data_IF_602444651274
#
_entry.id   IF_602444651274
#
_cell.length_a   1.000
_cell.length_b   1.000
_cell.length_c   1.000
_cell.angle_alpha   90.00
_cell.angle_beta   90.00
_cell.angle_gamma   90.00
#
_symmetry.space_group_name_H-M   'P 1'
#
loop_
_entity.id
_entity.type
_entity.pdbx_description
1 polymer ?
#
# COMPACT_ATOMS: atom_id res chain seq x y z
N UNK A 1 -27.25 43.67 -38.73
CA UNK A 1 -26.09 43.47 -38.49
C UNK A 1 -26.44 42.92 -36.78
N UNK A 2 -26.40 41.48 -36.80
CA UNK A 2 -26.28 41.42 -35.28
C UNK A 2 -25.04 39.90 -35.03
N UNK A 3 -24.15 40.34 -34.38
CA UNK A 3 -23.40 39.17 -34.26
C UNK A 3 -23.57 38.46 -33.30
N UNK A 4 -23.84 37.05 -33.26
CA UNK A 4 -23.72 35.75 -32.27
C UNK A 4 -22.95 35.91 -31.70
N UNK A 5 -22.82 35.86 -30.23
CA UNK A 5 -21.75 35.06 -29.87
C UNK A 5 -21.83 34.10 -28.83
N UNK A 6 -20.97 33.33 -29.50
CA UNK A 6 -21.43 31.81 -29.20
C UNK A 6 -20.32 31.56 -27.86
N UNK A 7 -20.74 31.49 -26.25
CA UNK A 7 -20.10 31.05 -25.61
C UNK A 7 -19.71 29.54 -25.21
N UNK A 8 -18.77 29.44 -26.24
CA UNK A 8 -18.30 27.60 -25.73
C UNK A 8 -17.78 27.52 -24.31
N UNK A 9 -18.72 27.33 -23.48
CA UNK A 9 -18.39 26.24 -22.40
C UNK A 9 -17.79 25.08 -22.18
N UNK A 10 -16.58 25.27 -21.99
CA UNK A 10 -15.72 23.86 -22.22
C UNK A 10 -15.89 23.57 -20.60
N UNK A 11 -16.41 22.58 -19.82
CA UNK A 11 -16.31 22.21 -18.77
C UNK A 11 -15.30 21.58 -18.81
N UNK A 12 -14.12 22.22 -18.23
CA UNK A 12 -12.69 21.62 -17.75
C UNK A 12 -12.90 20.61 -16.34
N UNK A 13 -13.37 19.79 -16.00
CA UNK A 13 -13.15 18.51 -14.86
C UNK A 13 -12.15 18.85 -14.48
N UNK A 14 -11.77 19.91 -13.70
CA UNK A 14 -10.04 20.19 -12.94
C UNK A 14 -9.79 18.81 -12.09
N UNK A 15 -9.52 18.15 -12.28
CA UNK A 15 -8.75 17.30 -11.41
C UNK A 15 -7.66 17.59 -10.94
N UNK A 16 -7.43 17.79 -9.62
CA UNK A 16 -6.67 18.44 -9.01
C UNK A 16 -5.41 17.70 -8.92
N UNK A 17 -4.24 18.14 -10.09
CA UNK A 17 -3.08 16.90 -10.10
C UNK A 17 -2.60 17.81 -8.44
N UNK A 18 -2.26 16.71 -7.43
CA UNK A 18 -1.56 16.97 -6.72
C UNK A 18 -0.31 17.10 -6.82
N UNK A 19 0.69 18.07 -7.08
CA UNK A 19 1.70 18.09 -7.15
C UNK A 19 2.67 17.26 -6.45
N UNK A 20 3.33 16.40 -6.85
CA UNK A 20 3.91 15.22 -6.21
C UNK A 20 5.67 15.92 -5.57
N UNK A 21 5.18 16.17 -4.72
CA UNK A 21 6.08 17.13 -3.38
C UNK A 21 6.87 16.14 -3.10
N UNK A 22 8.50 16.47 -3.68
CA UNK A 22 9.97 15.55 -3.52
C UNK A 22 10.21 15.79 -2.42
N UNK A 23 10.51 14.63 -1.28
CA UNK A 23 11.30 14.82 -0.26
C UNK A 23 12.51 14.11 0.07
N UNK A 24 13.19 14.16 0.83
CA UNK A 24 14.74 13.90 1.13
C UNK A 24 14.48 12.85 2.38
N UNK A 25 15.40 11.71 2.00
CA UNK A 25 15.52 10.65 2.60
C UNK A 25 16.49 10.61 4.08
N UNK A 26 15.58 10.77 5.04
CA UNK A 26 17.09 11.06 6.35
C UNK A 26 17.67 10.09 6.16
N UNK A 27 18.04 8.81 5.73
CA UNK A 27 18.90 7.84 5.84
C UNK A 27 20.34 7.72 4.32
N UNK A 28 19.58 8.01 2.79
CA UNK A 28 20.38 8.45 2.24
C UNK A 28 20.50 10.01 1.44
N UNK A 29 19.77 10.48 1.89
CA UNK A 29 19.44 11.97 1.28
C UNK A 29 19.43 12.01 0.04
N UNK A 30 18.90 10.93 -0.65
CA UNK A 30 18.12 11.23 -1.93
C UNK A 30 16.96 11.78 -1.77
N UNK A 31 16.43 12.75 -2.73
CA UNK A 31 15.29 13.35 -3.28
C UNK A 31 14.16 12.31 -3.75
N UNK A 32 13.41 11.94 -2.96
CA UNK A 32 12.34 11.03 -4.15
C UNK A 32 10.81 11.39 -3.64
N UNK A 33 9.98 11.09 -4.66
CA UNK A 33 8.29 11.47 -4.17
C UNK A 33 8.05 11.49 -2.66
N UNK A 34 7.15 11.73 -2.29
CA UNK A 34 6.42 11.55 -1.02
C UNK A 34 6.05 10.35 -0.86
N UNK A 35 5.33 10.04 -1.91
CA UNK A 35 4.39 8.40 -1.98
C UNK A 35 5.46 7.42 -2.02
N UNK A 36 6.89 7.32 -1.95
CA UNK A 36 7.97 6.42 -2.46
C UNK A 36 8.54 6.38 -1.23
N UNK A 37 8.23 7.18 -0.49
CA UNK A 37 8.82 7.45 1.01
C UNK A 37 8.08 7.01 2.40
N UNK A 38 8.34 7.21 3.44
CA UNK A 38 7.70 6.64 4.91
C UNK A 38 7.90 7.65 5.24
N UNK A 39 6.91 8.58 6.16
CA UNK A 39 6.84 9.42 6.84
C UNK A 39 7.33 8.41 7.86
N UNK A 40 8.00 9.20 9.06
CA UNK A 40 7.94 9.09 10.59
C UNK A 40 8.04 10.29 11.33
N UNK A 41 7.69 10.02 12.29
CA UNK A 41 7.08 11.54 13.28
C UNK A 41 7.75 11.18 14.89
N UNK A 42 8.31 11.48 15.30
CA UNK A 42 8.61 11.62 17.27
C UNK A 42 7.18 12.48 17.62
N UNK A 43 7.03 10.74 18.85
CA UNK A 43 5.99 11.03 19.44
C UNK A 43 6.23 12.00 20.83
N UNK A 44 5.48 13.22 21.13
CA UNK A 44 6.02 14.08 21.84
C UNK A 44 6.05 13.93 23.31
N UNK A 45 5.18 12.81 23.34
CA UNK A 45 4.83 12.58 24.77
C UNK A 45 6.40 11.63 25.42
N UNK A 46 7.14 10.94 24.83
CA UNK A 46 7.64 10.12 25.10
C UNK A 46 9.36 9.76 24.78
N UNK A 47 9.33 10.76 23.50
CA UNK A 47 10.31 10.54 22.31
C UNK A 47 10.43 9.58 21.25
N UNK A 48 9.29 8.56 21.47
CA UNK A 48 9.46 7.30 20.73
C UNK A 48 9.40 7.69 19.02
N UNK A 49 9.83 7.39 18.32
CA UNK A 49 9.51 7.19 16.53
C UNK A 49 8.09 6.38 16.61
N UNK A 50 7.49 6.84 15.95
CA UNK A 50 6.21 6.43 15.62
C UNK A 50 5.63 6.98 13.24
N UNK A 51 5.64 5.56 12.61
CA UNK A 51 5.41 5.66 11.61
C UNK A 51 4.05 6.00 11.25
N UNK A 52 3.84 6.49 10.59
CA UNK A 52 2.83 7.63 9.54
C UNK A 52 2.47 7.36 8.29
N UNK A 53 2.05 6.18 8.02
CA UNK A 53 1.73 6.39 6.52
C UNK A 53 0.30 6.67 6.13
N UNK A 54 -0.86 7.07 7.03
CA UNK A 54 -1.96 7.88 6.50
C UNK A 54 -1.82 9.21 6.20
N UNK A 55 -0.76 10.03 6.64
CA UNK A 55 0.11 11.58 6.99
C UNK A 55 -1.12 12.03 7.90
N UNK A 56 -1.48 11.77 8.55
CA UNK A 56 -2.61 11.77 9.55
C UNK A 56 -2.21 12.12 11.17
N UNK A 57 -0.78 12.22 11.45
CA UNK A 57 -0.22 13.00 12.51
C UNK A 57 0.38 14.03 12.36
N UNK A 58 -0.03 15.12 13.17
CA UNK A 58 0.58 15.90 13.84
C UNK A 58 2.36 16.25 13.74
N UNK A 59 2.53 17.43 13.76
CA UNK A 59 4.35 17.80 13.93
C UNK A 59 5.21 17.79 12.66
N UNK A 60 6.46 17.42 13.12
CA UNK A 60 7.41 16.99 12.31
C UNK A 60 7.68 16.20 11.87
N UNK A 61 8.03 15.84 10.13
CA UNK A 61 7.89 14.39 10.07
C UNK A 61 9.49 14.49 9.34
N UNK A 62 9.94 13.13 9.90
CA UNK A 62 11.41 12.75 8.83
C UNK A 62 10.83 11.90 7.62
N UNK A 63 11.21 11.50 6.09
CA UNK A 63 10.72 11.08 5.28
C UNK A 63 11.84 9.79 5.34
N UNK A 64 11.55 8.65 4.66
CA UNK A 64 12.59 7.31 4.61
C UNK A 64 12.05 6.09 3.61
N UNK A 65 12.85 5.90 2.82
CA UNK A 65 12.68 4.84 2.11
C UNK A 65 12.59 3.36 3.16
N UNK A 66 11.41 2.82 2.88
CA UNK A 66 11.30 1.41 3.10
C UNK A 66 12.42 0.08 2.85
N UNK A 67 13.19 0.80 3.42
CA UNK A 67 14.97 -0.57 3.28
C UNK A 67 15.56 -0.04 4.40
N UNK A 68 15.62 -1.82 4.85
CA UNK A 68 16.75 -1.90 6.11
C UNK A 68 17.88 -0.66 6.39
N UNK A 69 18.33 -0.56 4.77
CA UNK A 69 19.51 0.04 4.55
C UNK A 69 19.58 1.65 4.76
N UNK A 70 18.12 1.98 4.73
CA UNK A 70 17.55 3.64 4.91
C UNK A 70 16.86 3.72 6.36
N UNK A 71 16.67 3.08 6.56
CA UNK A 71 15.67 2.59 8.15
C UNK A 71 17.11 2.76 9.04
N UNK A 72 18.48 2.10 9.15
CA UNK A 72 18.97 1.56 9.82
C UNK A 72 20.15 3.09 9.71
N UNK A 73 19.93 3.74 8.71
CA UNK A 73 21.35 4.69 8.57
C UNK A 73 20.51 6.25 8.97
N UNK A 74 19.65 6.27 9.29
CA UNK A 74 18.36 7.48 9.22
C UNK A 74 18.13 7.32 10.85
N UNK A 75 18.05 6.20 11.40
CA UNK A 75 18.48 5.84 13.25
C UNK A 75 20.18 6.14 13.79
N UNK A 76 21.11 6.08 12.71
CA UNK A 76 22.69 6.56 13.33
C UNK A 76 22.59 8.15 13.21
N UNK A 77 21.89 8.64 12.87
CA UNK A 77 21.68 9.90 12.83
C UNK A 77 20.77 10.82 12.22
N UNK A 78 20.31 9.92 11.23
CA UNK A 78 19.65 10.92 10.19
C UNK A 78 18.15 11.49 10.91
N UNK A 79 17.45 10.92 11.75
CA UNK A 79 16.19 11.02 12.43
C UNK A 79 16.89 12.33 13.53
N UNK A 80 17.95 12.19 14.15
CA UNK A 80 18.49 13.68 15.08
C UNK A 80 18.11 14.25 14.58
N UNK A 81 19.46 14.56 12.94
CA UNK A 81 18.86 16.00 12.66
C UNK A 81 18.14 16.30 12.27
N UNK A 82 17.20 15.59 12.11
CA UNK A 82 15.64 15.89 11.32
C UNK A 82 14.81 16.74 12.56
N UNK A 83 14.73 15.84 13.63
CA UNK A 83 14.04 16.18 15.03
C UNK A 83 15.31 17.43 15.93
N UNK A 84 16.17 17.31 15.97
CA UNK A 84 17.21 17.95 16.41
C UNK A 84 17.09 17.55 18.22
N UNK A 85 16.81 16.66 18.37
CA UNK A 85 17.11 15.54 20.01
C UNK A 85 17.91 14.37 19.35
N UNK A 86 18.01 13.81 20.57
CA UNK A 86 18.53 12.09 20.46
C UNK A 86 17.26 11.44 20.42
N UNK A 87 17.07 10.17 19.05
CA UNK A 87 16.28 9.46 18.75
C UNK A 87 16.83 8.36 19.36
N UNK A 88 15.69 7.28 19.98
CA UNK A 88 15.95 5.86 20.25
C UNK A 88 14.86 5.36 19.47
N UNK A 89 15.80 4.24 18.79
CA UNK A 89 14.91 3.14 18.28
C UNK A 89 15.84 2.18 17.48
N UNK A 90 15.10 0.83 16.89
CA UNK A 90 16.18 -0.09 16.42
C UNK A 90 14.80 -0.35 14.70
N UNK A 91 15.73 -1.00 14.14
CA UNK A 91 15.03 -1.42 12.55
C UNK A 91 14.06 -2.31 12.87
N UNK A 92 14.30 -3.55 14.22
CA UNK A 92 12.86 -4.12 13.63
C UNK A 92 11.81 -3.43 14.57
N UNK A 93 11.83 -2.59 15.34
CA UNK A 93 10.57 -2.03 15.81
C UNK A 93 10.31 -1.03 14.82
N UNK A 94 10.88 -0.19 14.21
CA UNK A 94 10.29 0.39 13.06
C UNK A 94 9.57 -0.86 11.59
N UNK A 95 10.40 -1.28 11.39
CA UNK A 95 9.92 -2.66 10.71
C UNK A 95 8.49 -2.80 11.05
N UNK A 96 8.26 -3.61 12.30
CA UNK A 96 7.42 -4.20 12.90
C UNK A 96 6.19 -3.43 12.61
N UNK A 97 6.57 -1.97 13.25
CA UNK A 97 5.71 -0.72 12.86
C UNK A 97 5.14 -0.40 11.53
N UNK A 98 6.12 -0.21 10.37
CA UNK A 98 5.58 -0.36 8.88
C UNK A 98 4.43 -1.71 8.58
N UNK A 99 5.38 -2.87 8.99
CA UNK A 99 4.01 -3.99 8.60
C UNK A 99 2.88 -4.07 9.35
N UNK A 100 2.52 -3.35 10.63
CA UNK A 100 1.87 -3.18 11.35
C UNK A 100 0.32 -2.18 10.60
N UNK A 101 1.36 -1.03 9.78
CA UNK A 101 0.53 0.43 9.47
C UNK A 101 0.24 -0.04 8.29
N UNK A 102 1.20 -0.63 7.20
CA UNK A 102 0.38 -1.03 6.01
C UNK A 102 -0.81 -2.25 5.87
N UNK A 103 -0.54 -2.39 6.68
CA UNK A 103 -1.91 -4.09 7.28
C UNK A 103 -3.18 -3.20 7.20
N UNK A 104 -2.95 -2.19 8.21
CA UNK A 104 -4.14 -1.52 8.54
C UNK A 104 -4.81 -0.57 7.20
N UNK A 105 -3.79 -0.04 6.48
CA UNK A 105 -4.09 0.61 5.38
C UNK A 105 -4.57 -0.10 4.33
N UNK A 106 -4.18 -1.29 4.17
CA UNK A 106 -4.61 -2.33 3.22
C UNK A 106 -6.20 -3.07 3.45
N UNK A 107 -6.31 -2.97 4.71
CA UNK A 107 -7.39 -3.56 5.35
C UNK A 107 -8.76 -2.49 5.12
N UNK A 108 -7.91 -1.38 5.48
CA UNK A 108 -9.16 0.15 5.25
C UNK A 108 -9.76 0.14 3.98
N UNK A 109 -8.85 0.37 2.94
CA UNK A 109 -8.83 0.71 1.63
C UNK A 109 -9.79 -0.50 0.88
N UNK A 110 -9.49 -2.40 1.33
CA UNK A 110 -10.70 -2.93 0.97
C UNK A 110 -11.98 -3.05 1.58
N UNK A 111 -11.61 -2.41 2.96
CA UNK A 111 -13.00 -2.44 3.35
C UNK A 111 -14.21 -1.23 2.81
N UNK A 112 -13.57 -0.16 2.48
CA UNK A 112 -13.84 1.10 1.86
C UNK A 112 -14.35 0.92 0.27
N UNK A 113 -13.22 -0.03 -0.51
CA UNK A 113 -13.40 -0.50 -1.84
C UNK A 113 -14.76 -1.64 -1.62
N UNK A 114 -15.11 -2.44 -1.04
CA UNK A 114 -16.12 -3.31 -0.63
C UNK A 114 -17.80 -2.45 -0.73
N UNK A 115 -17.79 -1.37 0.25
CA UNK A 115 -18.86 -0.35 0.77
C UNK A 115 -19.00 0.14 -0.61
N UNK A 116 -18.22 0.64 -1.37
CA UNK A 116 -18.10 1.15 -2.87
C UNK A 116 -18.86 0.34 -3.85
N UNK A 117 -18.91 -1.05 -3.55
CA UNK A 117 -18.66 -1.85 -4.56
C UNK A 117 -17.21 -1.96 -5.77
N UNK A 118 -16.43 -1.41 -5.40
CA UNK A 118 -14.99 -1.28 -6.02
C UNK A 118 -14.55 -2.55 -5.63
N UNK A 119 -15.11 -3.59 -5.16
CA UNK A 119 -14.13 -4.88 -4.49
C UNK A 119 -15.10 -6.15 -4.66
N UNK A 120 -14.92 -7.24 -5.09
CA UNK A 120 -15.72 -8.35 -5.50
C UNK A 120 -15.02 -9.40 -4.45
N UNK A 121 -15.02 -10.49 -4.49
CA UNK A 121 -14.59 -11.67 -3.73
C UNK A 121 -15.26 -13.13 -3.92
N UNK A 122 -14.51 -14.39 -4.00
CA UNK A 122 -14.58 -15.42 -4.42
C UNK A 122 -14.63 -15.64 -5.51
N UNK A 123 -14.07 -17.12 -5.89
CA UNK A 123 -12.91 -17.55 -7.23
C UNK A 123 -13.65 -17.05 -8.67
N UNK A 124 -14.66 -17.63 -8.76
CA UNK A 124 -15.58 -17.73 -10.04
C UNK A 124 -15.90 -16.07 -10.14
N UNK A 125 -16.09 -15.41 -9.73
CA UNK A 125 -16.24 -14.07 -9.48
C UNK A 125 -14.80 -12.91 -10.07
N UNK A 126 -14.40 -13.57 -9.42
CA UNK A 126 -12.31 -12.48 -9.35
C UNK A 126 -12.00 -13.32 -10.96
N UNK A 127 -12.22 -14.64 -11.48
CA UNK A 127 -12.15 -14.97 -12.71
C UNK A 127 -12.51 -14.38 -13.44
N UNK A 128 -13.68 -14.39 -13.75
CA UNK A 128 -14.71 -13.60 -14.82
C UNK A 128 -14.42 -12.36 -15.02
N UNK A 129 -13.89 -11.15 -13.78
CA UNK A 129 -13.12 -10.15 -13.46
C UNK A 129 -12.10 -9.64 -14.08
N UNK A 130 -11.47 -10.37 -13.71
CA UNK A 130 -9.59 -10.87 -14.46
C UNK A 130 -9.98 -10.74 -16.02
N UNK A 131 -10.73 -11.79 -16.72
CA UNK A 131 -10.73 -12.06 -18.14
C UNK A 131 -11.79 -10.99 -18.76
N UNK A 132 -12.51 -10.42 -18.13
CA UNK A 132 -12.89 -8.96 -18.53
C UNK A 132 -12.43 -8.03 -18.56
N UNK A 133 -11.14 -8.16 -18.11
CA UNK A 133 -9.91 -6.83 -17.80
C UNK A 133 -10.53 -5.84 -16.53
N UNK A 134 -11.32 -6.14 -15.99
CA UNK A 134 -11.80 -5.13 -15.18
C UNK A 134 -11.02 -5.19 -13.19
N UNK A 135 -10.50 -5.92 -13.22
CA UNK A 135 -9.82 -6.44 -12.15
C UNK A 135 -7.94 -6.10 -12.16
N UNK A 136 -8.06 -4.69 -11.45
CA UNK A 136 -7.18 -3.95 -11.60
C UNK A 136 -5.96 -4.13 -10.58
N UNK A 137 -6.35 -5.22 -9.37
CA UNK A 137 -5.91 -5.88 -8.41
C UNK A 137 -6.45 -6.84 -8.29
N UNK A 138 -5.54 -8.35 -8.48
CA UNK A 138 -6.18 -9.46 -7.80
C UNK A 138 -5.40 -9.67 -5.88
N UNK A 139 -6.31 -10.34 -4.98
CA UNK A 139 -5.77 -10.29 -3.51
C UNK A 139 -5.82 -11.58 -3.40
N UNK A 140 -4.87 -12.35 -2.60
CA UNK A 140 -5.14 -13.45 -2.53
C UNK A 140 -4.62 -14.14 -1.07
N UNK A 141 -5.04 -14.50 -0.14
CA UNK A 141 -4.97 -15.06 0.92
C UNK A 141 -3.88 -15.81 1.17
N UNK A 142 -2.64 -16.06 1.98
CA UNK A 142 -1.55 -16.18 2.37
C UNK A 142 -1.36 -17.74 2.42
N UNK A 143 -2.89 -18.18 2.83
CA UNK A 143 -2.92 -19.55 3.19
C UNK A 143 -4.12 -20.24 2.47
N UNK A 144 -4.43 -19.57 1.26
CA UNK A 144 -5.16 -20.26 0.10
C UNK A 144 -4.66 -20.80 -0.94
N UNK A 145 -3.91 -21.98 -1.03
CA UNK A 145 -2.91 -22.44 -1.70
C UNK A 145 -4.00 -23.01 -3.12
N UNK A 146 -5.05 -23.33 -2.94
CA UNK A 146 -5.72 -23.73 -4.10
C UNK A 146 -5.71 -22.21 -5.35
N UNK A 147 -6.40 -21.35 -4.14
CA UNK A 147 -6.89 -20.39 -5.29
C UNK A 147 -5.47 -19.57 -5.58
N UNK A 148 -4.30 -19.80 -5.13
CA UNK A 148 -3.23 -19.59 -5.70
C UNK A 148 -2.52 -20.03 -6.79
N UNK A 149 -3.17 -21.37 -7.53
CA UNK A 149 -2.72 -22.11 -8.18
C UNK A 149 -3.70 -21.89 -9.47
N UNK A 150 -4.96 -21.19 -9.28
CA UNK A 150 -5.78 -20.22 -10.41
C UNK A 150 -5.12 -20.08 -11.54
N UNK A 151 -5.31 -20.45 -12.85
CA UNK A 151 -4.90 -20.11 -14.29
C UNK A 151 -4.95 -18.07 -14.12
N UNK A 152 -5.80 -17.81 -13.82
CA UNK A 152 -5.69 -16.55 -13.76
C UNK A 152 -5.25 -15.50 -12.75
N UNK A 153 -4.82 -16.15 -11.42
CA UNK A 153 -4.28 -15.72 -10.34
C UNK A 153 -2.84 -15.87 -10.64
N UNK A 154 -2.42 -16.60 -11.42
CA UNK A 154 -0.82 -17.25 -11.94
C UNK A 154 -0.42 -15.83 -13.12
N UNK A 155 -1.62 -15.83 -13.45
CA UNK A 155 -1.35 -14.71 -15.16
C UNK A 155 -1.68 -13.16 -13.87
N UNK A 156 -1.94 -13.09 -13.19
CA UNK A 156 -1.92 -11.95 -12.21
C UNK A 156 -0.94 -11.49 -11.59
N UNK A 157 0.17 -12.40 -11.02
CA UNK A 157 0.98 -12.75 -10.78
C UNK A 157 2.04 -12.22 -12.00
N UNK A 158 1.83 -12.69 -12.85
CA UNK A 158 3.07 -12.62 -13.52
C UNK A 158 3.33 -11.45 -14.44
N UNK A 159 2.54 -10.50 -14.51
CA UNK A 159 1.62 -9.10 -14.98
C UNK A 159 1.72 -8.43 -13.96
N UNK A 160 2.34 -8.74 -12.77
CA UNK A 160 2.41 -7.96 -11.11
C UNK A 160 0.92 -7.33 -10.98
N UNK A 161 0.12 -7.59 -11.32
CA UNK A 161 -1.46 -7.39 -10.88
C UNK A 161 -1.82 -8.70 -9.68
N UNK A 162 -1.18 -8.79 -8.65
CA UNK A 162 -1.74 -10.10 -7.96
C UNK A 162 -0.94 -9.86 -6.60
N UNK A 163 -1.32 -9.81 -5.57
CA UNK A 163 -0.64 -9.91 -4.38
C UNK A 163 -0.69 -10.71 -2.92
N UNK A 164 -0.25 -11.55 -2.55
CA UNK A 164 -0.34 -12.16 -1.50
C UNK A 164 -0.62 -11.03 -0.43
N UNK A 165 -1.81 -11.32 0.54
CA UNK A 165 -2.20 -10.48 1.68
C UNK A 165 -3.51 -11.04 2.70
N UNK A 166 -2.52 -11.18 4.14
CA UNK A 166 -3.87 -11.69 5.32
C UNK A 166 -3.71 -12.97 4.80
N UNK A 167 -4.99 -13.86 5.81
CA UNK A 167 -5.46 -15.24 5.70
C UNK A 167 -6.80 -15.40 5.49
N UNK A 168 -7.58 -16.31 5.01
CA UNK A 168 -8.73 -16.65 4.65
C UNK A 168 -9.76 -15.69 5.29
N UNK A 169 -10.01 -15.65 7.07
CA UNK A 169 -10.24 -15.29 7.74
C UNK A 169 -10.45 -13.83 7.60
N UNK A 170 -9.23 -13.16 7.97
CA UNK A 170 -9.10 -11.84 7.37
C UNK A 170 -9.53 -11.70 6.47
N UNK A 171 -9.69 -11.92 5.04
CA UNK A 171 -10.72 -11.50 3.86
C UNK A 171 -11.81 -12.02 3.77
N UNK A 172 -12.60 -12.83 4.70
CA UNK A 172 -13.46 -13.33 5.05
C UNK A 172 -14.46 -11.71 6.27
N UNK A 173 -13.76 -11.65 6.91
CA UNK A 173 -14.22 -10.31 7.89
C UNK A 173 -14.14 -9.15 7.25
N UNK A 174 -13.57 -8.39 6.06
CA UNK A 174 -14.13 -7.76 5.05
C UNK A 174 -14.90 -8.08 4.13
N UNK A 175 -15.04 -8.44 3.79
CA UNK A 175 -16.38 -8.94 2.99
C UNK A 175 -17.60 -9.67 3.73
N UNK A 176 -17.52 -9.89 5.27
CA UNK A 176 -18.85 -10.66 5.77
C UNK A 176 -19.10 -11.74 5.33
N UNK A 177 -17.89 -12.63 5.51
CA UNK A 177 -18.01 -14.15 5.23
C UNK A 177 -16.73 -14.78 6.35
N UNK A 178 -17.27 -15.92 6.50
CA UNK A 178 -16.29 -16.53 7.49
C UNK A 178 -14.96 -16.90 6.76
N UNK A 179 -14.76 -16.75 5.53
CA UNK A 179 -13.47 -17.03 5.15
C UNK A 179 -13.71 -16.61 3.16
N UNK A 180 -12.55 -16.06 2.55
CA UNK A 180 -12.41 -15.51 1.03
C UNK A 180 -10.65 -15.89 1.07
N UNK A 181 -10.82 -17.00 0.16
CA UNK A 181 -9.73 -17.03 -0.19
C UNK A 181 -9.06 -15.73 -1.50
N UNK A 182 -10.02 -15.71 -2.19
CA UNK A 182 -9.68 -14.31 -3.40
C UNK A 182 -10.38 -13.48 -3.44
N UNK A 183 -9.65 -12.27 -3.47
CA UNK A 183 -10.85 -11.07 -3.85
C UNK A 183 -9.93 -10.27 -5.18
N UNK A 184 -10.99 -9.45 -5.34
CA UNK A 184 -10.22 -8.58 -6.76
C UNK A 184 -10.68 -6.82 -6.28
N UNK A 185 -10.01 -6.06 -6.83
CA UNK A 185 -10.27 -4.76 -6.27
C UNK A 185 -10.63 -3.68 -8.11
N UNK A 186 -11.51 -3.42 -8.23
CA UNK A 186 -12.07 -3.31 -9.88
C UNK A 186 -11.44 -1.79 -9.80
N UNK A 187 -11.78 -1.39 -8.75
CA UNK A 187 -10.81 0.74 -9.10
C UNK A 187 -9.26 0.76 -9.09
N UNK A 188 -8.52 1.14 -10.41
CA UNK A 188 -7.06 1.31 -10.28
C UNK A 188 -6.24 2.06 -9.48
N UNK A 189 -6.82 3.29 -8.79
CA UNK A 189 -6.99 4.03 -7.78
C UNK A 189 -6.57 3.17 -6.30
N UNK A 190 -7.43 2.60 -6.11
CA UNK A 190 -7.48 1.96 -4.88
C UNK A 190 -6.19 0.71 -5.15
N UNK A 191 -6.22 -0.18 -6.21
CA UNK A 191 -5.31 -0.92 -6.41
C UNK A 191 -3.88 -0.53 -6.18
N UNK A 192 -3.39 0.30 -6.56
CA UNK A 192 -2.33 1.60 -6.68
C UNK A 192 -1.89 1.77 -5.04
N UNK A 193 -2.82 2.23 -4.40
CA UNK A 193 -2.30 2.34 -3.27
C UNK A 193 -2.48 1.28 -2.30
N UNK A 194 -3.05 -0.01 -2.16
CA UNK A 194 -2.85 -1.21 -1.59
C UNK A 194 -1.23 -1.91 -2.07
N UNK A 195 -1.13 -1.71 -3.40
CA UNK A 195 0.05 -2.43 -3.79
C UNK A 195 1.39 -1.16 -3.67
N UNK A 196 1.19 0.05 -2.89
CA UNK A 196 1.98 0.70 -2.25
C UNK A 196 1.98 0.14 -0.94
N UNK A 197 1.21 0.02 -0.02
CA UNK A 197 1.42 -0.29 1.25
C UNK A 197 1.61 -1.87 1.30
N UNK A 198 1.41 -2.74 0.38
CA UNK A 198 2.33 -3.67 0.58
C UNK A 198 3.92 -3.54 0.11
N UNK A 199 4.07 -2.99 -0.97
CA UNK A 199 5.42 -2.79 -1.14
C UNK A 199 6.58 -2.03 0.23
N UNK A 200 6.01 -1.30 0.66
CA UNK A 200 6.39 -0.70 1.76
C UNK A 200 6.71 -1.84 2.94
N UNK A 201 6.15 -2.31 3.18
CA UNK A 201 5.79 -3.05 4.28
C UNK A 201 7.13 -4.81 3.65
N UNK A 202 6.98 -5.17 2.68
CA UNK A 202 7.77 -6.20 2.31
C UNK A 202 9.04 -6.13 2.68
N UNK A 203 10.21 -5.17 2.52
CA UNK A 203 11.22 -5.49 3.61
C UNK A 203 11.61 -5.77 4.97
N UNK A 204 9.92 -5.88 5.40
CA UNK A 204 10.16 -6.16 6.99
C UNK A 204 9.10 -7.21 7.03
N UNK A 205 8.23 -7.81 6.78
CA UNK A 205 7.22 -9.13 7.05
C UNK A 205 8.11 -10.34 6.97
N UNK A 206 9.10 -10.54 6.87
CA UNK A 206 9.81 -12.09 6.94
C UNK A 206 9.55 -12.66 5.65
N UNK A 207 9.95 -13.85 5.81
CA UNK A 207 9.97 -14.65 5.00
C UNK A 207 8.02 -15.28 4.67
N UNK A 208 7.66 -15.22 5.46
CA UNK A 208 6.28 -15.49 5.74
C UNK A 208 5.33 -15.05 4.46
N UNK A 209 6.19 -13.74 3.71
CA UNK A 209 5.10 -12.80 3.01
C UNK A 209 5.55 -12.79 1.56
N UNK A 210 6.75 -13.66 1.14
CA UNK A 210 7.19 -13.98 0.01
C UNK A 210 7.29 -15.33 -0.73
N UNK A 211 6.71 -16.48 0.04
CA UNK A 211 7.14 -18.01 -0.14
C UNK A 211 5.15 -18.72 -0.76
N UNK A 212 4.65 -17.87 -0.76
CA UNK A 212 3.08 -18.92 -1.26
C UNK A 212 3.02 -18.66 -2.82
N UNK A 213 3.78 -17.92 -3.43
CA UNK A 213 3.84 -18.14 -4.83
C UNK A 213 5.69 -18.44 -5.74
N UNK A 214 6.15 -18.42 -5.15
CA UNK A 214 7.69 -19.25 -5.09
C UNK A 214 7.33 -20.29 -5.40
N UNK A 215 8.04 -20.99 -6.77
CA UNK A 215 8.18 -22.29 -7.14
C UNK A 215 8.99 -22.96 -7.17
N UNK A 216 8.87 -23.57 -5.32
CA UNK A 216 9.87 -24.48 -5.09
C UNK A 216 9.51 -25.75 -5.02
N UNK A 217 8.11 -26.02 -5.82
CA UNK A 217 7.35 -27.35 -5.92
C UNK A 217 7.35 -27.45 -7.56
N UNK A 218 8.26 -27.35 -8.40
CA UNK A 218 7.94 -28.28 -9.97
C UNK A 218 8.71 -29.34 -9.74
#
# INVERSE_FOLDING_TARGET
>A
MAESNQHDESSETGGISRSRSRRQCAGCAKRDFADDLVRVVLDPADGTLAVDLADSRFGRGAHVHASKECVQKALRGGFAKVFKCKVEGTVEALGEQLVISADRRIEGLLAGAKRGKLAISGSDVVRAAYREGTAALVIVACDAAAAAKLPEVQEAVSQGKAIGWGNKQRLGAIFGRDEVAVCAVLHEGVAKAIGSARRIALPFAGARSEAWWSSEDR
#
